data_IF_823490145206
#
_entry.id   IF_823490145206
#
_cell.length_a   1.000
_cell.length_b   1.000
_cell.length_c   1.000
_cell.angle_alpha   90.00
_cell.angle_beta   90.00
_cell.angle_gamma   90.00
#
_symmetry.space_group_name_H-M   'P 1'
#
loop_
_entity.id
_entity.type
_entity.pdbx_description
1 polymer ?
#
# COMPACT_ATOMS: atom_id res chain seq x y z
N UNK A 1 12.79 20.29 17.31
CA UNK A 1 13.48 18.74 17.74
C UNK A 1 12.18 17.96 17.21
N UNK A 2 12.35 17.56 15.95
CA UNK A 2 11.30 16.69 15.24
C UNK A 2 11.36 15.79 13.81
N UNK A 3 13.44 15.85 13.58
CA UNK A 3 13.81 15.54 13.26
C UNK A 3 14.28 13.61 12.95
N UNK A 4 14.39 13.32 14.54
CA UNK A 4 15.12 12.00 14.82
C UNK A 4 13.95 10.71 14.98
N UNK A 5 12.77 11.36 15.17
CA UNK A 5 11.45 10.22 15.23
C UNK A 5 11.09 9.54 14.06
N UNK A 6 11.10 9.73 12.82
CA UNK A 6 10.68 8.88 11.69
C UNK A 6 11.56 8.24 11.17
N UNK A 7 13.15 8.67 11.34
CA UNK A 7 14.33 7.36 11.30
C UNK A 7 14.26 6.27 12.05
N UNK A 8 14.15 7.39 13.41
CA UNK A 8 14.56 5.67 14.41
C UNK A 8 13.13 5.16 14.36
N UNK A 9 12.05 4.97 13.83
CA UNK A 9 10.62 4.29 13.23
C UNK A 9 10.97 3.58 12.19
N UNK A 10 11.75 3.74 11.23
CA UNK A 10 12.04 2.79 10.15
C UNK A 10 13.54 1.76 10.94
N UNK A 11 14.60 2.76 11.45
CA UNK A 11 15.07 1.60 12.22
C UNK A 11 14.92 0.22 12.72
N UNK A 12 13.99 0.79 13.68
CA UNK A 12 13.04 -0.11 14.66
C UNK A 12 12.40 -1.52 13.56
N UNK A 13 11.40 -0.59 13.05
CA UNK A 13 10.87 -1.56 11.76
C UNK A 13 11.93 -2.67 10.63
N UNK A 14 12.77 -1.88 10.29
CA UNK A 14 14.13 -2.86 9.48
C UNK A 14 14.35 -4.17 10.32
N UNK A 15 14.64 -3.52 11.76
CA UNK A 15 15.23 -4.79 12.93
C UNK A 15 13.91 -5.81 13.06
N UNK A 16 12.82 -5.51 12.77
CA UNK A 16 11.47 -6.00 13.05
C UNK A 16 11.57 -7.09 11.96
N UNK A 17 11.36 -6.06 10.95
CA UNK A 17 11.62 -7.46 9.42
C UNK A 17 12.35 -8.28 9.26
N UNK A 18 13.46 -7.87 9.97
CA UNK A 18 14.83 -9.03 9.60
C UNK A 18 14.48 -10.20 11.08
N UNK A 19 13.64 -9.81 11.78
CA UNK A 19 13.64 -10.97 13.01
C UNK A 19 12.03 -11.37 12.90
N UNK A 20 11.70 -11.04 11.59
CA UNK A 20 10.34 -11.51 11.52
C UNK A 20 9.33 -11.43 12.44
N UNK A 21 9.45 -10.43 13.13
CA UNK A 21 8.63 -10.23 15.09
C UNK A 21 6.73 -9.62 13.95
N UNK A 22 6.84 -9.05 13.01
CA UNK A 22 5.91 -8.86 12.09
C UNK A 22 4.47 -9.28 12.99
N UNK A 23 5.10 -10.69 12.99
CA UNK A 23 3.49 -11.50 13.80
C UNK A 23 3.12 -11.47 15.30
N UNK A 24 4.27 -10.67 15.82
CA UNK A 24 3.70 -10.28 17.59
C UNK A 24 3.43 -9.00 17.60
N UNK A 25 3.96 -7.96 16.56
CA UNK A 25 3.41 -6.24 17.13
C UNK A 25 2.54 -5.82 16.71
N UNK A 26 1.37 -6.80 16.07
CA UNK A 26 -0.15 -6.53 16.34
C UNK A 26 -0.01 -6.01 14.65
N UNK A 27 -1.65 -6.07 14.28
CA UNK A 27 -2.08 -6.15 13.09
C UNK A 27 -1.58 -5.14 12.09
N UNK A 28 -1.73 -3.74 12.75
CA UNK A 28 -1.59 -2.56 12.03
C UNK A 28 0.04 -1.98 12.21
N UNK A 29 1.05 -2.58 12.35
CA UNK A 29 2.59 -1.76 12.81
C UNK A 29 2.32 -1.49 11.45
N UNK A 30 2.46 -1.87 10.70
CA UNK A 30 3.02 -1.53 9.24
C UNK A 30 2.17 -0.61 8.34
N UNK A 31 0.89 -0.23 8.82
CA UNK A 31 -0.04 0.90 8.65
C UNK A 31 0.41 2.35 9.35
N UNK A 32 0.68 1.84 10.82
CA UNK A 32 1.44 3.28 11.78
C UNK A 32 2.50 3.43 11.50
N UNK A 33 3.66 2.75 10.91
CA UNK A 33 4.63 2.96 10.36
C UNK A 33 4.65 3.63 8.71
N UNK A 34 4.15 3.24 8.54
CA UNK A 34 3.77 4.18 6.91
C UNK A 34 3.02 5.68 7.47
N UNK A 35 2.14 5.43 7.60
CA UNK A 35 1.59 6.93 8.07
C UNK A 35 2.30 7.29 8.91
N UNK A 36 3.58 7.28 9.87
CA UNK A 36 4.15 8.10 10.44
C UNK A 36 5.12 8.58 9.34
N UNK A 37 5.94 7.98 8.77
CA UNK A 37 7.06 8.06 7.62
C UNK A 37 6.95 8.55 6.53
N UNK A 38 5.36 8.91 6.09
CA UNK A 38 4.69 9.53 4.66
C UNK A 38 5.66 10.81 4.70
N UNK A 39 5.38 11.29 5.64
CA UNK A 39 5.70 12.88 5.34
C UNK A 39 7.30 13.13 5.01
N UNK A 40 7.76 12.25 5.45
CA UNK A 40 9.28 12.58 5.75
C UNK A 40 10.21 11.34 4.68
N UNK A 41 9.70 10.61 4.61
CA UNK A 41 10.51 9.12 3.73
C UNK A 41 9.13 8.54 3.01
N UNK A 42 8.23 9.26 2.01
CA UNK A 42 7.49 9.09 1.31
C UNK A 42 7.88 7.75 0.36
N UNK A 43 8.92 7.44 0.01
CA UNK A 43 9.72 6.30 -0.75
C UNK A 43 8.98 5.04 0.14
N UNK A 44 9.40 5.18 1.28
CA UNK A 44 9.74 3.95 2.51
C UNK A 44 7.74 3.81 2.61
N UNK A 45 7.25 4.82 2.71
CA UNK A 45 5.98 4.65 2.61
C UNK A 45 4.98 3.59 1.72
N UNK A 46 5.58 4.08 0.66
CA UNK A 46 5.49 3.50 -0.89
C UNK A 46 5.59 2.46 -0.93
N UNK A 47 6.78 2.32 -0.40
CA UNK A 47 7.05 0.69 -0.70
C UNK A 47 5.86 -0.46 0.29
N UNK A 48 5.92 0.18 1.87
CA UNK A 48 5.41 -0.42 2.74
C UNK A 48 3.86 -0.44 2.34
N UNK A 49 3.12 0.41 1.92
CA UNK A 49 1.95 -0.05 1.37
C UNK A 49 1.51 -0.77 0.01
N UNK A 50 2.72 -0.99 -0.75
CA UNK A 50 3.19 -1.65 -2.10
C UNK A 50 3.18 -2.88 -1.76
N UNK A 51 3.62 -3.82 -0.72
CA UNK A 51 3.91 -4.74 -0.20
C UNK A 51 2.61 -5.50 0.48
N UNK A 52 2.15 -4.56 1.38
CA UNK A 52 0.68 -5.17 1.86
C UNK A 52 -0.33 -5.25 0.73
N UNK A 53 -0.52 -4.30 -0.01
CA UNK A 53 -1.50 -4.62 -0.98
C UNK A 53 -1.25 -5.80 -1.90
N UNK A 54 -0.01 -6.13 -2.24
CA UNK A 54 0.35 -7.38 -3.01
C UNK A 54 0.51 -8.81 -2.35
N UNK A 55 0.47 -8.29 -0.88
CA UNK A 55 -0.08 -9.54 0.32
C UNK A 55 -1.41 -9.91 0.23
N UNK A 56 -2.04 -8.88 -0.21
CA UNK A 56 -3.19 -8.99 0.15
C UNK A 56 -3.98 -9.55 -1.15
N UNK A 57 -3.36 -9.01 -2.54
CA UNK A 57 -3.86 -9.63 -3.90
C UNK A 57 -3.22 -10.99 -3.84
N UNK A 58 -2.59 -11.56 -3.41
CA UNK A 58 -2.20 -12.82 -3.59
C UNK A 58 -2.95 -14.02 -2.60
N UNK A 59 -3.66 -13.29 -1.87
CA UNK A 59 -4.67 -13.60 -1.32
C UNK A 59 -5.94 -14.49 -2.06
N UNK A 60 -6.39 -15.11 -2.82
CA UNK A 60 -7.45 -15.03 -3.25
C UNK A 60 -8.55 -15.50 -2.84
N UNK A 61 -8.85 -14.89 -2.12
CA UNK A 61 -10.13 -14.53 -1.35
C UNK A 61 -10.52 -13.07 -1.55
N UNK A 62 -11.93 -12.78 -1.77
CA UNK A 62 -12.62 -11.44 -2.13
C UNK A 62 -12.45 -10.42 -1.05
N UNK A 63 -12.74 -10.40 0.29
CA UNK A 63 -11.94 -9.41 1.06
C UNK A 63 -10.71 -9.37 1.20
N UNK A 64 -9.89 -10.36 0.98
CA UNK A 64 -8.67 -9.51 0.60
C UNK A 64 -8.33 -8.57 -0.41
N UNK A 65 -8.80 -8.96 -1.92
CA UNK A 65 -8.95 -7.74 -2.51
C UNK A 65 -9.95 -6.92 -2.04
N UNK A 66 -10.96 -6.72 -0.95
CA UNK A 66 -11.40 -5.17 -0.92
C UNK A 66 -10.37 -4.51 0.44
N UNK A 67 -9.56 -5.14 1.03
CA UNK A 67 -8.57 -5.11 1.54
C UNK A 67 -7.31 -4.44 0.99
N UNK A 68 -7.24 -5.00 -0.18
CA UNK A 68 -6.21 -3.93 -0.84
C UNK A 68 -6.16 -2.94 -1.59
N UNK A 69 -7.91 -2.34 -1.27
CA UNK A 69 -8.33 -1.82 -1.81
C UNK A 69 -7.84 -0.21 -1.05
N UNK A 70 -7.66 -0.26 0.26
CA UNK A 70 -7.29 0.99 1.17
C UNK A 70 -6.14 1.42 0.92
N UNK A 71 -5.19 0.41 -0.14
CA UNK A 71 -3.71 0.60 0.43
C UNK A 71 -3.69 1.21 -1.50
N UNK A 72 -3.69 0.71 -2.33
CA UNK A 72 -3.84 0.92 -3.88
C UNK A 72 -4.42 2.83 -4.02
N UNK A 73 -5.42 2.83 -2.79
CA UNK A 73 -5.88 4.42 -2.87
C UNK A 73 -4.88 5.74 -2.60
N UNK A 74 -3.86 4.69 -1.68
CA UNK A 74 -2.90 5.44 -1.09
C UNK A 74 -1.68 5.68 -1.89
N UNK A 75 -1.52 4.83 -2.16
CA UNK A 75 -0.47 4.58 -3.39
C UNK A 75 -1.04 5.83 -4.64
N UNK A 76 -1.80 5.10 -5.05
CA UNK A 76 -2.79 6.50 -5.85
C UNK A 76 -2.42 7.88 -5.53
N UNK A 77 -2.32 7.99 -4.32
CA UNK A 77 -2.69 9.16 -3.79
C UNK A 77 -1.20 9.78 -3.58
N UNK A 78 0.04 9.39 -3.55
CA UNK A 78 0.95 9.48 -2.90
C UNK A 78 1.88 9.09 -4.28
N UNK A 79 2.03 8.39 -5.26
CA UNK A 79 2.57 8.05 -6.19
C UNK A 79 2.38 9.30 -7.06
N UNK A 80 3.70 9.39 -7.94
CA UNK A 80 3.59 10.81 -9.08
C UNK A 80 2.44 10.06 -9.90
N UNK A 81 1.27 10.83 -10.56
CA UNK A 81 0.43 10.15 -11.58
C UNK A 81 0.86 9.24 -12.77
N UNK A 82 2.12 9.18 -13.34
CA UNK A 82 3.50 8.74 -14.44
C UNK A 82 2.80 7.07 -13.82
N UNK A 83 3.97 7.25 -12.32
CA UNK A 83 3.92 5.78 -12.27
C UNK A 83 2.94 5.05 -11.07
N UNK A 84 1.86 5.21 -10.87
CA UNK A 84 0.64 5.06 -10.76
C UNK A 84 0.06 4.23 -11.71
N UNK A 85 -0.03 5.04 -12.90
CA UNK A 85 -0.66 4.45 -13.99
C UNK A 85 -0.04 2.95 -14.54
N UNK A 86 1.47 2.93 -14.66
CA UNK A 86 2.65 2.25 -14.84
C UNK A 86 2.62 0.99 -14.20
N UNK A 87 2.38 1.00 -12.56
CA UNK A 87 2.49 0.34 -11.51
C UNK A 87 0.89 -0.45 -11.98
N UNK A 88 -0.38 0.36 -11.49
CA UNK A 88 -1.31 -0.18 -12.38
C UNK A 88 -1.48 -1.10 -13.51
N UNK A 89 -0.83 -0.76 -14.85
CA UNK A 89 -0.99 -1.86 -15.90
C UNK A 89 -0.43 -3.01 -15.71
N UNK A 90 0.90 -3.05 -14.56
CA UNK A 90 1.80 -4.04 -14.44
C UNK A 90 0.76 -5.23 -13.47
N UNK A 91 -0.15 -4.60 -12.22
CA UNK A 91 -0.95 -5.25 -11.93
C UNK A 91 -1.71 -6.08 -12.70
N UNK A 92 -2.52 -4.87 -13.95
CA UNK A 92 -3.55 -5.60 -14.52
C UNK A 92 -3.03 -6.69 -15.57
N UNK A 93 -1.63 -6.66 -15.93
CA UNK A 93 -1.22 -7.61 -16.67
C UNK A 93 -1.11 -8.83 -16.07
N UNK A 94 -0.47 -8.55 -14.51
CA UNK A 94 0.24 -9.59 -13.57
C UNK A 94 -1.06 -10.46 -13.04
N UNK A 95 -1.91 -9.48 -12.74
CA UNK A 95 -3.35 -10.61 -12.39
C UNK A 95 -4.56 -10.22 -13.61
N UNK A 96 -4.77 -10.73 -14.62
CA UNK A 96 -5.35 -10.75 -15.46
C UNK A 96 -6.64 -11.52 -15.61
N UNK A 97 -6.04 -12.46 -14.97
CA UNK A 97 -6.96 -13.99 -15.11
C UNK A 97 -7.79 -13.38 -13.15
N UNK A 98 -7.87 -12.73 -12.68
CA UNK A 98 -8.55 -12.56 -11.33
C UNK A 98 -9.31 -11.36 -11.59
N UNK A 99 -10.47 -11.92 -12.24
CA UNK A 99 -11.21 -10.92 -12.25
C UNK A 99 -12.20 -10.10 -11.31
N UNK A 100 -12.55 -10.59 -10.24
CA UNK A 100 -12.84 -10.05 -8.79
C UNK A 100 -12.01 -8.97 -8.49
N UNK A 101 -10.22 -9.06 -8.69
CA UNK A 101 -9.78 -8.48 -8.48
C UNK A 101 -9.55 -7.13 -9.43
N UNK A 102 -9.45 -7.28 -10.55
CA UNK A 102 -9.52 -6.35 -11.67
C UNK A 102 -10.85 -5.35 -10.98
N UNK A 103 -12.04 -6.00 -10.86
CA UNK A 103 -13.31 -4.96 -10.82
C UNK A 103 -12.83 -4.31 -9.42
N UNK A 104 -11.80 -4.88 -8.34
CA UNK A 104 -11.50 -3.83 -7.09
C UNK A 104 -10.73 -2.56 -7.66
N UNK A 105 -9.82 -3.51 -8.66
CA UNK A 105 -8.63 -1.85 -8.93
C UNK A 105 -9.11 -1.15 -9.67
N UNK A 106 -10.44 -1.24 -10.82
CA UNK A 106 -11.21 -0.48 -11.43
C UNK A 106 -12.07 0.39 -10.28
N UNK A 107 -12.55 -0.04 -9.39
CA UNK A 107 -13.22 0.62 -8.11
C UNK A 107 -11.90 1.80 -7.60
N UNK A 108 -10.22 2.27 -7.77
CA UNK A 108 -9.85 2.73 -7.03
C UNK A 108 -9.91 4.39 -7.72
N UNK A 109 -10.23 4.11 -9.14
CA UNK A 109 -10.53 5.40 -9.97
C UNK A 109 -11.97 5.80 -9.84
N UNK A 110 -13.11 5.07 -9.85
CA UNK A 110 -14.60 5.25 -9.74
C UNK A 110 -14.72 6.78 -8.75
N UNK A 111 -14.06 6.78 -7.41
CA UNK A 111 -14.19 7.73 -6.65
C UNK A 111 -13.90 9.05 -6.80
N UNK A 112 -12.94 8.94 -8.11
CA UNK A 112 -12.30 10.54 -8.88
C UNK A 112 -13.29 11.35 -9.52
N UNK A 113 -14.24 10.54 -10.14
CA UNK A 113 -15.34 10.99 -11.14
C UNK A 113 -16.07 11.43 -10.81
N UNK A 114 -16.30 11.46 -9.87
CA UNK A 114 -17.69 12.03 -9.30
C UNK A 114 -16.96 13.76 -8.20
N UNK A 115 -16.44 13.64 -8.40
CA UNK A 115 -15.44 14.96 -7.78
C UNK A 115 -15.15 15.96 -8.94
N UNK A 116 -15.89 15.75 -9.97
CA UNK A 116 -15.68 16.92 -11.09
C UNK A 116 -17.17 16.93 -11.67
N UNK A 117 -17.74 17.14 -11.22
CA UNK A 117 -19.47 17.88 -11.46
C UNK A 117 -19.81 19.21 -10.58
#
# INVERSE_FOLDING_TARGET
IAEEAPDEILRWYDQWEEDQIDRYLGPNLEDRVADAIADTHLERAIAIWKKKAEKFIARVQVQAYEASLRYLRRLQSHMPPEEWEKYREDLRRTHARKRRFLEVLDRVEDRRIIEDI
#
